data_IF_794566317778
#
_entry.id   IF_794566317778
#
_cell.length_a   1.000
_cell.length_b   1.000
_cell.length_c   1.000
_cell.angle_alpha   90.00
_cell.angle_beta   90.00
_cell.angle_gamma   90.00
#
_symmetry.space_group_name_H-M   'P 1'
#
loop_
_entity.id
_entity.type
_entity.pdbx_description
1 polymer ?
#
# COMPACT_ATOMS: atom_id res chain seq x y z
N UNK A 1 9.92 28.33 33.57
CA UNK A 1 11.85 27.88 33.36
C UNK A 1 10.93 26.12 33.23
N UNK A 2 11.11 25.73 32.73
CA UNK A 2 11.52 23.91 32.39
C UNK A 2 13.17 24.10 32.15
N UNK A 3 13.91 23.28 32.42
CA UNK A 3 15.11 23.10 32.05
C UNK A 3 15.32 21.85 31.07
N UNK A 4 16.56 21.64 30.42
CA UNK A 4 17.00 20.79 29.57
C UNK A 4 17.32 19.65 29.23
N UNK A 5 17.56 19.09 28.07
CA UNK A 5 18.30 18.27 27.43
C UNK A 5 18.28 16.60 28.17
N UNK A 6 17.81 16.34 27.07
CA UNK A 6 18.06 15.05 26.44
C UNK A 6 18.04 14.99 24.67
N UNK A 7 19.41 15.13 24.38
CA UNK A 7 19.81 14.12 22.84
C UNK A 7 18.70 14.32 21.81
N UNK A 8 19.30 15.59 20.80
CA UNK A 8 20.25 15.23 19.95
C UNK A 8 20.70 14.12 19.85
N UNK A 9 21.38 13.76 18.41
CA UNK A 9 21.43 12.24 18.18
C UNK A 9 20.94 11.75 17.70
N UNK A 10 19.94 11.86 16.91
CA UNK A 10 19.53 10.57 15.30
C UNK A 10 19.09 11.09 14.05
N UNK A 11 19.62 12.31 13.74
CA UNK A 11 19.68 12.37 12.56
C UNK A 11 20.80 11.96 11.64
N UNK A 12 20.95 10.72 12.08
CA UNK A 12 21.67 9.77 10.95
C UNK A 12 20.48 9.08 9.66
N UNK A 13 21.12 9.42 8.60
CA UNK A 13 20.20 8.70 7.28
C UNK A 13 19.97 7.15 7.30
N UNK A 14 18.47 7.83 7.72
CA UNK A 14 17.94 6.22 7.44
C UNK A 14 18.38 5.83 6.19
N UNK A 15 18.87 4.56 5.80
CA UNK A 15 19.08 4.23 4.02
C UNK A 15 17.02 3.68 4.10
N UNK A 16 16.84 4.09 2.89
CA UNK A 16 15.22 3.67 1.83
C UNK A 16 14.38 2.60 2.40
N UNK A 17 13.76 2.56 2.68
CA UNK A 17 12.92 1.42 2.91
C UNK A 17 13.36 0.31 2.70
N UNK A 18 13.56 -0.01 1.63
CA UNK A 18 13.84 -0.81 0.86
C UNK A 18 14.96 -1.77 1.99
N UNK A 19 15.85 -1.02 2.62
CA UNK A 19 16.74 -1.39 3.16
C UNK A 19 16.25 -1.85 4.67
N UNK A 20 14.95 -1.28 5.13
CA UNK A 20 14.61 -1.45 6.65
C UNK A 20 13.55 -3.03 6.12
N UNK A 21 12.83 -3.25 5.27
CA UNK A 21 12.47 -4.30 4.89
C UNK A 21 13.21 -5.34 4.47
N UNK A 22 14.04 -5.09 3.80
CA UNK A 22 15.70 -6.30 3.87
C UNK A 22 16.16 -6.49 5.36
N UNK A 23 15.61 -5.68 6.00
CA UNK A 23 16.74 -5.75 7.62
C UNK A 23 15.43 -6.42 8.20
N UNK A 24 14.08 -5.84 8.39
CA UNK A 24 13.18 -6.84 8.83
C UNK A 24 12.68 -8.09 8.69
N UNK A 25 13.09 -8.83 7.07
CA UNK A 25 13.10 -9.99 6.57
C UNK A 25 14.49 -10.57 7.24
N UNK A 26 15.63 -10.13 7.59
CA UNK A 26 16.75 -10.91 8.24
C UNK A 26 16.70 -11.13 9.63
N UNK A 27 15.76 -11.04 10.31
CA UNK A 27 15.16 -10.75 11.02
C UNK A 27 14.26 -12.29 11.42
N UNK A 28 13.08 -12.63 10.74
CA UNK A 28 12.16 -13.02 10.33
C UNK A 28 12.75 -14.81 9.64
N UNK A 29 13.77 -14.72 8.67
CA UNK A 29 14.08 -15.68 7.98
C UNK A 29 14.74 -16.26 8.80
N UNK A 30 15.81 -16.17 9.27
CA UNK A 30 17.37 -16.87 10.40
C UNK A 30 16.32 -17.87 10.80
N UNK A 31 15.15 -18.15 10.84
CA UNK A 31 14.31 -19.71 11.73
C UNK A 31 14.61 -20.66 10.66
N UNK A 32 14.83 -19.96 9.61
CA UNK A 32 14.65 -21.35 8.13
C UNK A 32 15.35 -21.33 6.86
N UNK A 33 16.23 -22.37 7.40
CA UNK A 33 16.84 -23.07 6.11
C UNK A 33 17.72 -21.98 4.74
N UNK A 34 19.02 -22.11 4.98
CA UNK A 34 20.06 -22.04 3.90
C UNK A 34 19.62 -22.59 2.20
N UNK A 35 20.03 -21.66 1.37
CA UNK A 35 21.07 -22.37 -0.17
C UNK A 35 20.53 -22.07 -1.11
N UNK A 36 21.87 -21.29 -1.77
CA UNK A 36 22.07 -20.70 -2.41
C UNK A 36 21.46 -20.83 -4.10
N UNK A 37 21.38 -20.30 -5.04
CA UNK A 37 22.88 -19.76 -6.07
C UNK A 37 22.32 -18.46 -7.15
N UNK A 38 23.06 -18.05 -7.87
CA UNK A 38 23.49 -17.03 -8.94
C UNK A 38 22.89 -17.55 -10.18
N UNK A 39 22.55 -16.67 -11.40
CA UNK A 39 23.18 -16.39 -12.59
C UNK A 39 22.88 -15.66 -13.30
N UNK A 40 23.70 -15.04 -13.96
CA UNK A 40 23.59 -13.81 -15.25
C UNK A 40 22.50 -14.29 -16.08
N UNK A 41 22.31 -12.95 -16.56
CA UNK A 41 22.11 -12.34 -18.06
C UNK A 41 21.53 -11.12 -19.01
N UNK A 42 22.41 -10.17 -19.42
CA UNK A 42 21.75 -9.38 -20.65
C UNK A 42 20.68 -8.09 -19.97
N UNK A 43 21.62 -7.14 -20.12
CA UNK A 43 21.42 -5.72 -20.56
C UNK A 43 20.67 -5.54 -21.82
N UNK A 44 19.17 -5.12 -22.02
CA UNK A 44 18.90 -4.22 -23.10
C UNK A 44 18.50 -2.69 -23.08
N UNK A 45 18.66 -2.17 -23.76
CA UNK A 45 18.51 -0.55 -23.64
C UNK A 45 17.43 -0.30 -23.75
N UNK A 46 17.32 0.78 -22.84
CA UNK A 46 16.70 2.28 -23.20
C UNK A 46 15.55 2.47 -24.26
N UNK A 47 13.99 1.64 -23.26
CA UNK A 47 12.99 2.73 -23.80
C UNK A 47 12.46 2.81 -22.42
N UNK A 48 12.45 4.32 -22.51
CA UNK A 48 11.31 4.41 -20.65
C UNK A 48 9.85 3.98 -21.37
N UNK A 49 9.89 3.08 -20.87
CA UNK A 49 8.17 2.07 -20.36
C UNK A 49 7.21 3.32 -20.17
N UNK A 50 6.44 4.26 -21.56
CA UNK A 50 5.75 4.82 -21.53
C UNK A 50 4.25 3.85 -20.44
N UNK A 51 4.05 3.93 -19.25
CA UNK A 51 2.86 3.41 -18.68
C UNK A 51 1.77 4.07 -19.33
N UNK A 52 0.37 3.17 -18.99
CA UNK A 52 -0.36 2.74 -19.89
C UNK A 52 -1.22 4.23 -19.66
N UNK A 53 -2.54 4.97 -20.18
CA UNK A 53 -3.44 5.34 -19.85
C UNK A 53 -4.09 5.10 -18.70
N UNK A 54 -4.24 3.65 -18.59
CA UNK A 54 -5.29 2.58 -17.82
C UNK A 54 -4.42 2.88 -16.45
N UNK A 55 -2.78 2.54 -16.28
CA UNK A 55 -2.27 2.77 -15.13
C UNK A 55 -2.32 3.67 -14.52
N UNK A 56 -2.25 4.83 -15.00
CA UNK A 56 -2.58 6.43 -14.75
C UNK A 56 -3.21 6.77 -14.29
N UNK A 57 -4.64 6.24 -14.91
CA UNK A 57 -5.91 6.28 -14.14
C UNK A 57 -6.06 5.68 -12.57
N UNK A 58 -5.95 4.57 -12.72
CA UNK A 58 -5.42 3.59 -11.42
C UNK A 58 -4.42 4.42 -10.56
N UNK A 59 -3.49 5.65 -10.96
CA UNK A 59 -2.88 5.93 -9.53
C UNK A 59 -3.74 7.49 -9.41
N UNK A 60 -4.27 7.94 -10.39
CA UNK A 60 -5.15 8.89 -10.19
C UNK A 60 -6.38 9.03 -8.91
N UNK A 61 -6.78 7.59 -9.58
CA UNK A 61 -7.87 7.15 -8.19
C UNK A 61 -7.49 6.87 -7.14
N UNK A 62 -6.27 6.36 -6.77
CA UNK A 62 -5.63 6.13 -5.71
C UNK A 62 -5.23 7.76 -4.94
N UNK A 63 -4.78 8.58 -5.42
CA UNK A 63 -4.25 9.83 -5.24
C UNK A 63 -5.48 10.78 -4.68
N UNK A 64 -6.64 10.63 -5.90
CA UNK A 64 -8.06 11.24 -5.43
C UNK A 64 -8.53 11.07 -4.02
N UNK A 65 -8.44 9.43 -3.89
CA UNK A 65 -8.81 8.98 -2.48
C UNK A 65 -8.13 9.64 -1.38
N UNK A 66 -7.05 9.90 -1.14
CA UNK A 66 -5.80 10.54 -0.40
C UNK A 66 -6.31 12.18 -0.52
N UNK A 67 -6.50 12.52 -1.54
CA UNK A 67 -6.62 14.00 -1.45
C UNK A 67 -8.08 14.09 -1.79
N UNK A 68 -8.86 14.21 -0.47
CA UNK A 68 -9.87 14.22 -0.08
C UNK A 68 -10.56 15.93 -0.19
N UNK A 69 -9.47 16.68 -0.03
CA UNK A 69 -9.62 18.58 0.05
C UNK A 69 -10.32 18.91 -1.64
N UNK A 70 -9.56 17.70 -2.64
CA UNK A 70 -9.66 18.05 -3.77
C UNK A 70 -9.06 19.24 -4.67
N UNK A 71 -7.34 19.66 -3.70
CA UNK A 71 -6.57 20.82 -3.75
C UNK A 71 -5.80 20.87 -4.45
N UNK A 72 -5.48 18.91 -5.05
CA UNK A 72 -4.37 18.69 -6.22
C UNK A 72 -3.07 18.26 -5.50
N UNK A 73 -2.83 18.11 -4.23
CA UNK A 73 -1.83 17.60 -3.27
C UNK A 73 -2.37 16.95 -2.50
N UNK A 74 -1.25 16.05 -1.96
CA UNK A 74 -1.69 15.25 -0.74
C UNK A 74 -0.65 15.64 0.27
N UNK A 75 -0.74 15.29 1.36
CA UNK A 75 0.32 15.88 2.41
C UNK A 75 -0.04 15.05 3.74
N UNK A 76 0.75 14.65 4.21
CA UNK A 76 1.42 13.85 5.65
C UNK A 76 -0.11 13.92 6.56
N UNK A 77 -0.35 15.02 6.46
CA UNK A 77 -1.73 15.15 7.57
C UNK A 77 -3.24 14.45 6.58
N UNK A 78 -2.99 14.53 5.35
CA UNK A 78 -4.39 13.45 4.36
C UNK A 78 -4.21 11.90 4.79
N UNK A 79 -3.17 11.52 4.68
CA UNK A 79 -2.24 10.11 5.38
C UNK A 79 -3.09 9.51 6.66
N UNK A 80 -3.17 11.19 7.76
CA UNK A 80 -3.46 10.81 9.17
C UNK A 80 -4.59 11.10 9.34
N UNK A 81 -5.43 11.27 8.49
CA UNK A 81 -7.16 11.62 8.26
C UNK A 81 -7.26 10.40 7.98
N UNK A 82 -7.07 9.74 7.17
CA UNK A 82 -7.09 7.97 6.42
C UNK A 82 -7.00 7.00 7.57
N UNK A 83 -6.33 7.78 8.39
CA UNK A 83 -5.81 6.69 9.58
C UNK A 83 -6.84 6.85 10.65
N UNK A 84 -7.19 8.67 10.73
CA UNK A 84 -8.18 8.77 11.77
C UNK A 84 -9.78 7.88 11.37
N UNK A 85 -9.93 8.09 10.05
CA UNK A 85 -11.38 7.12 9.76
C UNK A 85 -11.32 5.64 9.91
N UNK A 86 -10.11 5.29 9.64
CA UNK A 86 -10.02 4.06 9.74
C UNK A 86 -9.98 3.40 11.55
N UNK A 87 -9.51 3.93 11.99
CA UNK A 87 -9.26 3.62 14.01
C UNK A 87 -10.65 4.20 14.22
N UNK A 88 -11.82 4.69 13.30
CA UNK A 88 -12.90 5.53 13.93
C UNK A 88 -14.50 4.29 13.12
N UNK A 89 -13.96 3.54 12.30
CA UNK A 89 -14.38 2.35 11.13
C UNK A 89 -14.26 0.91 11.28
N UNK A 90 -13.01 0.86 11.90
CA UNK A 90 -12.63 -0.69 12.37
C UNK A 90 -13.93 -1.18 13.31
N UNK A 91 -14.52 -1.61 12.84
CA UNK A 91 -15.55 -2.45 13.54
C UNK A 91 -15.06 -2.69 15.11
N UNK A 92 -16.16 -2.36 16.25
CA UNK A 92 -15.69 -3.15 17.36
C UNK A 92 -15.40 -4.61 17.38
N UNK A 93 -15.17 -4.67 16.54
CA UNK A 93 -15.57 -6.69 16.55
C UNK A 93 -13.84 -7.13 16.85
N UNK A 94 -12.86 -6.40 16.70
CA UNK A 94 -11.27 -6.59 16.94
C UNK A 94 -11.59 -6.51 18.67
N UNK A 95 -11.88 -8.11 18.91
CA UNK A 95 -11.55 -7.88 20.57
C UNK A 95 -10.11 -7.04 21.80
N UNK A 96 -10.39 -6.40 22.09
CA UNK A 96 -9.21 -4.82 22.79
C UNK A 96 -8.52 -5.54 22.67
N UNK A 97 -7.45 -6.52 22.59
CA UNK A 97 -6.17 -6.85 23.10
C UNK A 97 -5.29 -7.05 21.85
N UNK A 98 -5.80 -7.42 20.48
CA UNK A 98 -5.67 -7.14 19.18
C UNK A 98 -5.29 -5.69 18.48
N UNK A 99 -6.13 -4.49 19.11
CA UNK A 99 -6.27 -3.12 18.09
C UNK A 99 -4.68 -2.44 18.10
N UNK A 100 -4.22 -2.31 18.85
CA UNK A 100 -2.92 -1.84 19.54
C UNK A 100 -2.19 -2.59 18.77
N UNK A 101 -1.42 -3.78 18.36
CA UNK A 101 -0.55 -4.59 17.39
C UNK A 101 -1.43 -4.21 15.90
N UNK A 102 -2.63 -3.99 15.93
CA UNK A 102 -3.66 -4.01 14.49
C UNK A 102 -3.23 -2.55 13.64
N UNK A 103 -3.74 -1.78 14.33
CA UNK A 103 -3.65 0.38 14.58
C UNK A 103 -1.50 0.38 14.22
N UNK A 104 -0.75 -0.40 14.93
CA UNK A 104 0.04 -0.01 14.89
C UNK A 104 0.69 -0.48 13.24
N UNK A 105 0.57 -1.85 12.82
CA UNK A 105 0.83 -2.02 11.43
C UNK A 105 0.55 -0.98 10.25
N UNK A 106 -0.66 -0.88 10.77
CA UNK A 106 -1.37 0.16 9.79
C UNK A 106 -1.33 1.45 9.69
N UNK A 107 -0.53 1.55 10.91
CA UNK A 107 0.06 3.25 10.71
C UNK A 107 1.43 3.07 10.02
N UNK A 108 2.12 1.71 10.36
CA UNK A 108 3.02 1.78 9.19
C UNK A 108 3.25 1.96 7.64
N UNK A 109 1.99 1.15 7.50
CA UNK A 109 1.85 0.80 6.04
C UNK A 109 0.89 2.41 5.59
N UNK A 110 0.73 2.91 6.36
CA UNK A 110 -0.07 4.71 6.03
C UNK A 110 1.00 5.69 5.69
N UNK A 111 2.20 5.81 7.01
CA UNK A 111 2.43 6.76 7.26
C UNK A 111 3.69 6.48 6.46
N UNK A 112 4.79 5.14 6.94
CA UNK A 112 6.27 4.62 6.33
C UNK A 112 6.42 4.06 5.06
N UNK A 113 5.10 3.32 4.53
CA UNK A 113 5.12 3.47 3.06
C UNK A 113 4.27 4.20 2.24
N UNK A 114 3.15 4.25 2.13
CA UNK A 114 2.42 5.23 1.48
C UNK A 114 2.87 6.78 1.57
N UNK A 115 2.82 7.02 2.15
CA UNK A 115 3.46 8.54 2.65
C UNK A 115 5.50 8.88 2.77
N UNK A 116 5.83 8.36 2.97
CA UNK A 116 7.36 8.33 3.33
C UNK A 116 8.06 7.64 1.97
N UNK A 117 7.77 6.40 1.29
CA UNK A 117 7.94 6.21 -0.08
C UNK A 117 7.28 5.86 -0.96
N UNK A 118 6.27 6.04 -1.20
CA UNK A 118 6.17 5.47 -2.55
C UNK A 118 5.50 7.19 -2.39
N UNK A 119 4.75 8.04 -2.08
CA UNK A 119 4.94 9.51 -2.06
C UNK A 119 5.89 10.34 -2.14
N UNK A 120 6.98 10.09 -1.07
CA UNK A 120 8.12 11.22 -1.18
C UNK A 120 9.11 10.52 -1.48
N UNK A 121 9.29 9.18 -1.48
CA UNK A 121 10.49 8.05 -1.32
C UNK A 121 11.96 8.50 -0.68
N UNK A 122 11.12 8.46 0.77
CA UNK A 122 12.17 8.48 1.57
C UNK A 122 12.80 10.33 1.77
N UNK A 123 12.45 10.67 0.70
CA UNK A 123 12.69 12.44 0.74
C UNK A 123 12.65 13.56 2.14
N UNK A 124 11.69 14.62 2.04
CA UNK A 124 11.25 15.29 2.74
C UNK A 124 9.94 14.88 3.32
N UNK A 125 9.71 14.27 4.62
CA UNK A 125 8.59 13.62 5.36
C UNK A 125 8.03 14.48 5.83
N UNK A 126 8.45 15.69 6.13
CA UNK A 126 7.88 17.03 7.21
C UNK A 126 6.23 16.84 7.06
N UNK A 127 5.97 17.80 8.02
CA UNK A 127 4.61 17.93 7.86
C UNK A 127 3.71 19.24 6.60
N UNK A 128 4.73 19.88 6.77
CA UNK A 128 4.70 21.04 5.34
C UNK A 128 4.73 20.40 4.14
N UNK A 129 5.58 19.23 3.58
CA UNK A 129 5.90 18.90 2.44
C UNK A 129 4.07 18.09 1.65
N UNK A 130 4.14 18.92 0.28
CA UNK A 130 3.32 18.61 -0.66
C UNK A 130 3.46 18.06 -1.68
N UNK A 131 2.92 16.97 -2.09
CA UNK A 131 3.37 16.26 -3.09
C UNK A 131 1.85 15.98 -4.50
N UNK A 132 2.59 16.65 -5.40
CA UNK A 132 1.23 16.82 -6.58
C UNK A 132 1.69 15.53 -7.10
N UNK A 133 0.03 15.65 -8.58
CA UNK A 133 0.11 14.30 -9.11
C UNK A 133 0.96 13.84 -10.01
N UNK A 134 1.93 14.29 -10.51
CA UNK A 134 2.82 14.10 -11.19
C UNK A 134 3.75 14.09 -10.71
N UNK A 135 4.55 14.35 -9.71
CA UNK A 135 5.27 14.09 -8.56
C UNK A 135 5.11 12.59 -8.20
N UNK A 136 3.80 12.53 -7.63
CA UNK A 136 3.31 10.98 -7.33
C UNK A 136 3.50 9.68 -8.04
N UNK A 137 3.15 10.19 -9.32
CA UNK A 137 3.25 9.03 -10.20
C UNK A 137 4.74 8.99 -10.63
N UNK A 138 5.11 9.84 -10.94
CA UNK A 138 6.84 10.20 -11.14
C UNK A 138 7.52 9.09 -9.99
N UNK A 139 7.61 9.36 -8.81
CA UNK A 139 7.49 8.51 -7.40
C UNK A 139 7.49 6.98 -7.64
N UNK A 140 6.15 6.75 -7.98
CA UNK A 140 6.05 5.09 -8.31
C UNK A 140 6.51 4.78 -9.37
N UNK A 141 6.93 5.22 -10.50
CA UNK A 141 7.39 5.05 -11.62
C UNK A 141 9.01 4.63 -11.18
N UNK A 142 9.63 5.37 -10.53
CA UNK A 142 10.98 4.98 -9.97
C UNK A 142 10.82 3.64 -9.78
N UNK A 143 9.37 2.91 -8.23
CA UNK A 143 9.74 2.31 -8.04
C UNK A 143 9.57 0.71 -9.30
N UNK A 144 9.19 1.24 -10.77
CA UNK A 144 8.58 -0.04 -11.57
C UNK A 144 10.05 -0.26 -12.12
N UNK A 145 10.99 0.83 -12.47
CA UNK A 145 12.01 0.40 -12.63
C UNK A 145 13.01 -0.83 -12.30
N UNK A 146 13.67 -1.64 -13.28
CA UNK A 146 13.65 -3.02 -13.10
C UNK A 146 14.98 -3.00 -11.94
N UNK A 147 16.00 -2.53 -11.37
CA UNK A 147 16.48 -2.32 -10.36
C UNK A 147 15.50 -2.44 -9.19
N UNK A 148 14.23 -2.03 -9.31
CA UNK A 148 13.61 -1.66 -7.94
C UNK A 148 11.93 -2.30 -7.66
N UNK A 149 11.86 -3.25 -8.98
CA UNK A 149 10.60 -3.91 -8.94
C UNK A 149 10.45 -4.67 -8.51
N UNK A 150 11.59 -5.32 -8.15
CA UNK A 150 11.42 -6.57 -7.35
C UNK A 150 11.28 -6.41 -5.82
N UNK A 151 11.83 -5.14 -4.72
CA UNK A 151 11.72 -4.98 -3.69
C UNK A 151 10.52 -4.13 -4.23
N UNK A 152 10.08 -3.48 -4.61
CA UNK A 152 8.46 -2.92 -4.70
C UNK A 152 7.36 -3.81 -4.63
N UNK A 153 7.43 -5.29 -5.61
CA UNK A 153 6.69 -6.53 -5.11
C UNK A 153 6.25 -6.95 -4.18
N UNK A 154 7.77 -6.83 -3.05
CA UNK A 154 7.83 -7.60 -2.03
C UNK A 154 6.94 -6.67 -0.87
N UNK A 155 6.91 -5.24 -0.90
CA UNK A 155 6.22 -4.47 -0.38
C UNK A 155 4.98 -4.25 -0.58
N UNK A 156 4.53 -4.29 -2.23
CA UNK A 156 3.05 -5.26 -2.39
C UNK A 156 2.71 -6.17 -1.58
N UNK A 157 3.35 -7.13 -1.29
CA UNK A 157 2.76 -8.31 -0.79
C UNK A 157 2.52 -8.08 0.45
N UNK A 158 3.62 -7.54 0.85
CA UNK A 158 3.40 -7.02 2.69
C UNK A 158 2.35 -6.22 2.90
N UNK A 159 2.16 -5.55 2.29
CA UNK A 159 0.61 -4.50 1.88
C UNK A 159 -0.62 -5.29 1.86
N UNK A 160 -0.57 -6.17 0.78
CA UNK A 160 -2.20 -7.12 0.50
C UNK A 160 -2.02 -8.07 1.94
N UNK A 161 -0.88 -8.83 2.31
CA UNK A 161 -1.08 -9.43 3.67
C UNK A 161 -1.92 -9.30 4.88
N UNK A 162 -1.93 -7.57 4.87
CA UNK A 162 -1.90 -6.76 6.25
C UNK A 162 -2.81 -6.13 5.79
N UNK A 163 -3.76 -6.05 4.96
CA UNK A 163 -4.79 -5.74 4.40
C UNK A 163 -6.03 -6.70 4.31
N UNK A 164 -5.52 -8.58 3.64
CA UNK A 164 -6.46 -9.44 4.15
C UNK A 164 -6.82 -9.58 5.92
N UNK A 165 -5.48 -9.88 6.20
CA UNK A 165 -5.53 -9.94 7.88
C UNK A 165 -6.30 -8.86 8.92
N UNK A 166 -6.56 -7.86 8.30
CA UNK A 166 -7.49 -6.80 8.48
C UNK A 166 -8.88 -6.84 8.49
N UNK A 167 -9.07 -7.03 6.71
CA UNK A 167 -10.78 -7.18 5.71
C UNK A 167 -11.53 -8.50 6.46
N UNK A 168 -10.66 -9.70 7.08
CA UNK A 168 -11.65 -10.96 7.21
C UNK A 168 -11.20 -10.92 8.93
N UNK A 169 -12.08 -10.38 8.91
CA UNK A 169 -12.13 -10.04 9.97
C UNK A 169 -12.98 -11.36 11.37
N UNK A 170 -13.83 -11.94 10.33
CA UNK A 170 -14.64 -13.31 10.63
C UNK A 170 -13.02 -14.37 11.15
N UNK A 171 -11.77 -14.08 10.79
CA UNK A 171 -10.94 -15.10 10.47
C UNK A 171 -11.21 -16.52 9.92
N UNK A 172 -12.09 -16.68 8.87
CA UNK A 172 -12.48 -17.56 7.94
C UNK A 172 -11.41 -18.18 7.00
N UNK A 173 -10.70 -16.86 6.62
CA UNK A 173 -9.13 -16.93 5.84
C UNK A 173 -9.98 -16.44 4.38
N UNK A 174 -10.92 -15.94 4.15
CA UNK A 174 -11.54 -15.30 3.08
C UNK A 174 -12.13 -14.15 3.47
N UNK A 175 -12.63 -13.24 2.33
CA UNK A 175 -12.74 -11.79 2.98
C UNK A 175 -14.47 -11.72 2.27
N UNK A 176 -15.03 -11.51 2.90
CA UNK A 176 -16.84 -11.84 2.11
C UNK A 176 -17.04 -10.46 1.53
N UNK A 177 -17.82 -10.58 0.73
CA UNK A 177 -18.28 -9.16 0.43
C UNK A 177 -19.05 -7.98 1.07
N UNK A 178 -19.28 -8.15 2.41
CA UNK A 178 -20.06 -7.49 3.12
C UNK A 178 -18.24 -6.68 3.52
N UNK A 179 -16.97 -7.38 4.21
CA UNK A 179 -16.01 -7.12 4.86
C UNK A 179 -14.61 -6.46 3.64
N UNK A 180 -15.49 -6.83 2.21
CA UNK A 180 -15.01 -5.78 1.30
C UNK A 180 -15.90 -4.39 0.99
N UNK A 181 -16.99 -4.58 1.07
CA UNK A 181 -17.69 -3.11 1.19
C UNK A 181 -16.88 -2.45 2.43
N UNK A 182 -16.84 -2.70 3.82
CA UNK A 182 -16.15 -2.23 4.88
C UNK A 182 -14.91 -1.64 4.23
N UNK A 183 -14.02 -2.53 3.95
CA UNK A 183 -12.58 -2.05 3.15
C UNK A 183 -12.81 -0.69 2.29
N UNK A 184 -13.73 -0.84 1.27
CA UNK A 184 -13.73 0.52 0.35
C UNK A 184 -14.39 1.89 1.40
N UNK A 185 -15.13 1.57 2.09
CA UNK A 185 -15.62 2.57 3.07
C UNK A 185 -14.37 2.85 4.14
N UNK A 186 -13.42 2.43 4.09
CA UNK A 186 -12.22 2.69 5.01
C UNK A 186 -11.67 3.86 3.99
N UNK A 187 -11.35 3.46 2.61
CA UNK A 187 -11.05 4.50 1.48
C UNK A 187 -11.70 5.93 1.31
N UNK A 188 -12.93 6.19 1.90
CA UNK A 188 -14.62 6.94 1.95
C UNK A 188 -15.05 6.37 0.31
N UNK A 189 -14.99 5.63 -0.16
CA UNK A 189 -15.31 4.71 -1.69
C UNK A 189 -17.14 4.42 -0.93
N UNK A 190 -17.98 5.24 -1.56
CA UNK A 190 -19.59 4.69 -0.97
C UNK A 190 -20.14 4.46 -1.95
N UNK A 191 -19.72 3.63 -3.01
CA UNK A 191 -20.86 3.48 -4.09
C UNK A 191 -21.53 2.41 -4.35
N UNK A 192 -23.14 2.42 -5.11
CA UNK A 192 -23.92 1.76 -5.09
C UNK A 192 -23.58 0.30 -5.21
N UNK A 193 -22.40 -0.33 -6.41
CA UNK A 193 -22.30 -1.22 -6.88
C UNK A 193 -21.04 -1.79 -6.49
N UNK A 194 -20.61 -2.00 -5.33
CA UNK A 194 -19.25 -2.87 -4.81
C UNK A 194 -19.13 -4.28 -5.58
N UNK A 195 -20.42 -5.18 -5.53
CA UNK A 195 -20.49 -6.42 -6.51
C UNK A 195 -19.75 -6.55 -7.28
N UNK A 196 -19.99 -5.91 -8.64
CA UNK A 196 -18.86 -6.65 -9.65
C UNK A 196 -17.66 -5.99 -9.64
N UNK A 197 -16.99 -5.06 -8.31
CA UNK A 197 -15.30 -4.81 -8.27
C UNK A 197 -15.25 -6.30 -7.63
N UNK A 198 -15.77 -6.68 -6.12
CA UNK A 198 -15.45 -7.75 -5.86
C UNK A 198 -15.48 -9.45 -7.00
N UNK A 199 -16.52 -9.03 -7.86
CA UNK A 199 -16.44 -10.42 -8.67
C UNK A 199 -15.31 -10.26 -10.14
N UNK A 200 -14.91 -9.12 -9.91
CA UNK A 200 -12.92 -8.48 -10.84
C UNK A 200 -12.12 -9.56 -9.89
N UNK A 201 -12.62 -9.70 -8.41
CA UNK A 201 -11.18 -10.26 -7.62
C UNK A 201 -11.15 -11.47 -7.63
N UNK A 202 -12.30 -11.84 -7.27
CA UNK A 202 -13.19 -13.68 -7.11
C UNK A 202 -12.93 -14.46 -8.36
N UNK A 203 -11.29 -14.24 -8.77
CA UNK A 203 -11.12 -14.97 -9.78
C UNK A 203 -11.83 -16.56 -10.02
N UNK A 204 -12.21 -17.22 -8.97
CA UNK A 204 -12.54 -18.49 -9.04
C UNK A 204 -13.84 -18.64 -8.84
N UNK A 205 -14.51 -17.25 -8.43
CA UNK A 205 -15.97 -17.12 -7.95
C UNK A 205 -16.76 -18.08 -6.98
N UNK A 206 -15.99 -18.55 -6.24
CA UNK A 206 -16.68 -18.94 -5.12
C UNK A 206 -17.40 -18.11 -3.94
N UNK A 207 -17.87 -16.96 -4.20
CA UNK A 207 -18.34 -15.60 -3.62
C UNK A 207 -17.18 -15.43 -2.10
N UNK A 208 -15.96 -15.45 -2.82
CA UNK A 208 -14.98 -14.71 -1.59
C UNK A 208 -14.47 -14.49 -2.09
N UNK A 209 -13.07 -13.90 -1.21
CA UNK A 209 -11.80 -13.42 -1.57
C UNK A 209 -10.55 -13.65 -1.03
N UNK A 210 -9.96 -14.79 -1.90
CA UNK A 210 -9.04 -15.58 -0.89
C UNK A 210 -7.63 -14.59 -0.66
N UNK A 211 -6.90 -14.71 0.11
CA UNK A 211 -5.63 -14.16 0.02
C UNK A 211 -4.61 -14.26 -1.36
N UNK A 212 -4.72 -15.15 -2.00
CA UNK A 212 -4.22 -15.08 -3.40
C UNK A 212 -4.67 -14.10 -4.46
N UNK A 213 -5.87 -14.36 -4.56
CA UNK A 213 -6.78 -13.34 -5.09
C UNK A 213 -6.31 -11.89 -4.94
N UNK A 214 -6.97 -11.54 -3.49
CA UNK A 214 -5.96 -10.26 -3.07
C UNK A 214 -4.46 -9.53 -3.35
N UNK A 215 -4.10 -10.61 -3.36
CA UNK A 215 -2.28 -10.46 -3.45
C UNK A 215 -2.40 -10.22 -5.44
N UNK A 216 -3.01 -10.76 -5.87
CA UNK A 216 -2.99 -10.90 -7.28
C UNK A 216 -3.86 -9.29 -7.77
N UNK A 217 -4.69 -8.55 -6.93
CA UNK A 217 -5.55 -7.70 -7.85
C UNK A 217 -4.83 -6.66 -6.80
N UNK A 218 -3.54 -6.69 -5.86
CA UNK A 218 -2.68 -5.74 -5.61
C UNK A 218 -1.49 -5.21 -6.78
N UNK A 219 -1.24 -6.68 -6.67
CA UNK A 219 -0.50 -6.39 -7.73
C UNK A 219 -0.93 -6.08 -8.84
N UNK A 220 -1.57 -6.33 -9.75
CA UNK A 220 -2.51 -5.85 -10.92
C UNK A 220 -2.72 -4.24 -11.32
N UNK A 221 -3.21 -3.75 -9.73
CA UNK A 221 -3.63 -2.39 -9.65
C UNK A 221 -2.22 -1.76 -9.86
N UNK A 222 -1.21 -1.95 -8.96
CA UNK A 222 0.43 -1.48 -9.05
C UNK A 222 0.72 -1.08 -9.85
N UNK A 223 0.71 -2.48 -10.71
CA UNK A 223 1.78 -2.90 -12.14
C UNK A 223 1.29 -3.23 -13.12
N UNK A 224 -0.22 -3.74 -12.94
CA UNK A 224 -0.40 -3.84 -14.57
C UNK A 224 -1.01 -2.68 -15.34
N UNK A 225 -0.69 -2.97 -16.99
CA UNK A 225 -0.82 -1.70 -17.85
C UNK A 225 -2.17 -2.22 -18.30
N UNK A 226 -3.15 -3.21 -18.77
CA UNK A 226 -3.97 -3.85 -18.75
C UNK A 226 -5.52 -4.11 -17.77
N UNK A 227 -6.32 -4.20 -18.29
CA UNK A 227 -7.57 -4.26 -17.72
C UNK A 227 -7.42 -6.00 -17.10
N UNK A 228 -7.24 -6.26 -15.64
CA UNK A 228 -6.59 -7.29 -14.46
C UNK A 228 -7.91 -7.71 -13.48
N UNK A 229 -7.76 -8.40 -12.69
CA UNK A 229 -9.01 -8.60 -11.49
C UNK A 229 -8.25 -6.93 -10.84
N UNK A 230 -7.42 -6.69 -10.40
CA UNK A 230 -6.91 -5.26 -9.44
C UNK A 230 -7.38 -4.02 -10.40
N UNK A 231 -8.27 -3.83 -11.35
CA UNK A 231 -8.58 -2.91 -12.02
C UNK A 231 -9.31 -1.84 -11.26
N UNK A 232 -10.19 -2.33 -10.23
CA UNK A 232 -11.27 -1.33 -9.43
C UNK A 232 -11.06 -2.13 -8.13
N UNK A 233 -9.99 -2.22 -7.49
CA UNK A 233 -9.50 -2.83 -6.15
C UNK A 233 -10.18 -1.59 -5.04
N UNK A 234 -9.82 -0.38 -5.82
CA UNK A 234 -10.26 0.25 -4.65
C UNK A 234 -11.34 1.38 -5.63
N UNK A 235 -12.31 0.54 -6.00
CA UNK A 235 -13.95 1.10 -6.66
C UNK A 235 -13.43 1.73 -7.90
N UNK A 236 -14.47 2.18 -8.71
CA UNK A 236 -14.56 3.19 -9.85
C UNK A 236 -13.22 3.61 -9.94
N UNK A 237 -12.69 3.61 -11.29
CA UNK A 237 -11.69 4.48 -12.16
C UNK A 237 -12.36 5.97 -12.07
N UNK A 238 -11.58 6.72 -11.68
CA UNK A 238 -11.80 8.35 -11.87
C UNK A 238 -11.37 8.32 -12.66
#
# INVERSE_FOLDING_TARGET
RPCPLLHSIYICWMPSLIGTIICAKKLTLKTMGSNAESTNSHVHDGQETQLSPLWRRKMKTFFDTIDKKGNGVIRKSDFCRLLTRINQNIPFIVLYRQISAFTKAFEHIVLNIFWAEMATRGGDIGDSRTVDFDEFTHNICMNLKQENVQVFKEVLDYIAVCFFKLIAVNRDQEISVDEYILFLGLFGVHEEFPINWFESIDTNCNGSIGLIELRSAFFDFWLGQNVGPGTYLLGRLL
#
